data_IF_773224812332
#
_entry.id   IF_773224812332
#
_cell.length_a   1.000
_cell.length_b   1.000
_cell.length_c   1.000
_cell.angle_alpha   90.00
_cell.angle_beta   90.00
_cell.angle_gamma   90.00
#
_symmetry.space_group_name_H-M   'P 1'
#
loop_
_entity.id
_entity.type
_entity.pdbx_description
1 polymer ?
#
# COMPACT_ATOMS: atom_id res chain seq x y z
N UNK A 1 3.15 -4.12 14.91
CA UNK A 1 2.21 -2.97 14.27
C UNK A 1 0.78 -3.69 14.61
N UNK A 2 0.14 -3.06 15.53
CA UNK A 2 -1.08 -3.39 16.16
C UNK A 2 -2.10 -2.74 15.07
N UNK A 3 -2.93 -3.28 14.32
CA UNK A 3 -4.39 -3.29 14.24
C UNK A 3 -5.49 -3.06 15.34
N UNK A 4 -6.23 -1.83 15.47
CA UNK A 4 -7.18 -2.01 16.49
C UNK A 4 -8.68 -2.20 15.57
N UNK A 5 -8.79 -3.25 14.97
CA UNK A 5 -10.15 -3.61 14.73
C UNK A 5 -10.76 -4.91 14.89
N UNK A 6 -11.72 -4.70 15.54
CA UNK A 6 -12.92 -6.08 15.59
C UNK A 6 -13.53 -6.38 13.96
N UNK A 7 -13.17 -7.13 13.12
CA UNK A 7 -14.26 -7.30 11.87
C UNK A 7 -14.29 -6.48 10.76
N UNK A 8 -14.09 -5.49 11.09
CA UNK A 8 -14.51 -4.19 10.04
C UNK A 8 -13.28 -4.06 8.81
N UNK A 9 -13.42 -3.59 8.20
CA UNK A 9 -12.75 -3.28 6.91
C UNK A 9 -12.41 -1.70 7.46
N UNK A 10 -10.86 -1.43 7.37
CA UNK A 10 -10.35 -0.14 8.65
C UNK A 10 -10.39 0.74 6.97
N UNK A 11 -11.10 1.34 6.78
CA UNK A 11 -11.37 2.68 5.70
C UNK A 11 -10.95 4.03 6.16
N UNK A 12 -10.42 4.48 7.09
CA UNK A 12 -9.62 5.49 7.60
C UNK A 12 -9.24 5.51 8.99
N UNK A 13 -7.65 6.06 9.09
CA UNK A 13 -6.89 5.63 10.52
C UNK A 13 -5.55 6.04 10.55
N UNK A 14 -4.98 5.68 11.33
CA UNK A 14 -3.35 5.73 11.35
C UNK A 14 -3.04 4.34 11.66
N UNK A 15 -1.57 3.93 10.85
CA UNK A 15 -1.00 3.01 11.34
C UNK A 15 0.26 3.46 11.85
N UNK A 16 0.88 3.18 12.81
CA UNK A 16 1.75 3.39 13.86
C UNK A 16 3.04 1.99 13.82
N UNK A 17 4.08 2.52 13.52
CA UNK A 17 5.17 1.33 14.42
C UNK A 17 5.89 1.46 15.62
N UNK A 18 6.05 0.50 16.38
CA UNK A 18 7.27 0.19 17.18
C UNK A 18 8.60 1.47 17.60
N UNK A 19 8.88 1.85 16.05
CA UNK A 19 9.75 2.85 15.96
C UNK A 19 9.35 4.41 15.97
N UNK A 20 7.92 4.65 16.77
CA UNK A 20 7.31 5.83 16.31
C UNK A 20 7.27 6.15 15.05
N UNK A 21 7.23 5.61 13.93
CA UNK A 21 6.62 6.52 12.88
C UNK A 21 4.88 6.32 12.72
N UNK A 22 4.25 7.32 12.36
CA UNK A 22 2.97 7.02 11.68
C UNK A 22 2.38 7.40 9.88
N UNK A 23 1.57 6.10 9.26
CA UNK A 23 0.95 6.08 8.57
C UNK A 23 -0.30 6.59 8.02
N UNK A 24 -0.63 7.19 7.27
CA UNK A 24 -1.92 7.63 7.43
C UNK A 24 -2.57 5.97 6.28
N UNK A 25 -4.17 5.84 6.88
CA UNK A 25 -4.79 5.02 5.83
C UNK A 25 -5.94 6.29 5.74
N UNK A 26 -5.84 5.66 4.04
CA UNK A 26 -6.97 6.60 3.16
C UNK A 26 -8.03 6.12 2.57
N UNK A 27 -8.69 6.29 2.91
CA UNK A 27 -10.05 4.85 2.04
C UNK A 27 -9.91 3.75 1.62
N UNK A 28 -9.42 3.05 2.67
CA UNK A 28 -8.87 1.76 2.45
C UNK A 28 -7.14 1.38 2.73
N UNK A 29 -6.40 2.39 2.15
CA UNK A 29 -5.21 2.52 1.41
C UNK A 29 -4.00 2.55 2.45
N UNK A 30 -3.02 2.42 2.95
CA UNK A 30 -2.21 2.83 3.83
C UNK A 30 -0.89 3.32 3.00
N UNK A 31 -0.49 4.67 3.26
CA UNK A 31 0.47 5.21 2.71
C UNK A 31 1.44 6.08 3.53
N UNK A 32 2.71 4.67 3.26
CA UNK A 32 3.88 4.90 3.95
C UNK A 32 4.88 5.54 3.20
N UNK A 33 4.54 6.65 2.96
CA UNK A 33 5.49 7.96 2.50
C UNK A 33 6.29 8.80 3.56
N UNK A 34 7.46 9.30 3.87
CA UNK A 34 7.90 10.03 4.71
C UNK A 34 6.48 11.08 5.01
N UNK A 35 6.13 11.64 4.05
CA UNK A 35 5.25 12.71 4.62
C UNK A 35 3.65 12.84 3.77
N UNK A 36 3.60 11.36 4.11
CA UNK A 36 1.96 11.14 3.59
C UNK A 36 0.93 11.19 4.84
N UNK A 37 1.49 11.63 6.02
CA UNK A 37 0.86 12.02 6.81
C UNK A 37 0.24 13.41 7.41
N UNK A 38 1.55 14.10 6.55
CA UNK A 38 1.10 16.30 6.55
C UNK A 38 0.29 15.72 5.11
N UNK A 39 0.92 15.55 4.28
CA UNK A 39 -0.25 14.92 2.88
C UNK A 39 -1.95 15.03 3.09
N UNK A 40 -2.15 14.01 3.99
CA UNK A 40 -3.69 14.05 4.25
C UNK A 40 -3.95 14.14 5.70
N UNK A 41 -3.02 14.81 6.21
CA UNK A 41 -3.62 14.96 7.87
C UNK A 41 -4.81 16.00 8.00
N UNK A 42 -5.38 16.55 6.94
CA UNK A 42 -6.32 17.51 6.73
C UNK A 42 -8.05 16.48 6.99
N UNK A 43 -7.69 15.44 5.94
CA UNK A 43 -8.35 14.20 5.87
C UNK A 43 -8.60 13.53 6.72
N UNK A 44 -7.39 12.95 7.42
CA UNK A 44 -7.77 11.85 8.75
C UNK A 44 -8.21 12.47 10.06
N UNK A 45 -7.92 14.01 10.07
CA UNK A 45 -7.77 14.12 11.96
C UNK A 45 -9.34 14.19 12.18
N UNK A 46 -9.92 14.36 11.55
CA UNK A 46 -11.44 14.22 12.46
C UNK A 46 -12.38 12.09 12.39
N UNK A 47 -11.08 12.08 12.11
CA UNK A 47 -11.72 10.48 11.56
C UNK A 47 -10.92 9.46 13.11
N UNK A 48 -9.60 10.21 12.93
CA UNK A 48 -9.17 9.50 13.73
C UNK A 48 -9.31 10.11 15.10
N UNK A 49 -10.35 9.51 16.14
CA UNK A 49 -11.07 9.96 17.14
C UNK A 49 -10.29 11.05 18.39
N UNK A 50 -10.91 12.01 19.43
CA UNK A 50 -10.51 13.03 20.11
C UNK A 50 -9.11 12.49 20.63
N UNK A 51 -8.94 11.59 20.75
CA UNK A 51 -7.90 10.69 21.63
C UNK A 51 -6.63 10.83 20.61
N UNK A 52 -6.43 12.22 20.61
CA UNK A 52 -4.59 12.19 19.83
C UNK A 52 -3.73 11.98 21.43
N UNK A 53 -2.62 10.53 20.97
CA UNK A 53 -2.13 10.62 21.70
C UNK A 53 -0.71 11.88 21.84
N UNK A 54 -0.60 11.85 23.12
CA UNK A 54 0.30 13.38 23.20
C UNK A 54 1.48 12.61 22.39
N UNK A 55 2.32 11.36 22.07
CA UNK A 55 2.68 11.25 21.47
C UNK A 55 2.76 11.61 19.94
N UNK A 56 1.26 11.33 19.53
CA UNK A 56 1.37 12.01 18.08
C UNK A 56 1.55 13.70 17.96
N UNK A 57 0.96 14.08 18.71
CA UNK A 57 0.70 15.51 19.28
C UNK A 57 2.50 15.72 18.99
N UNK A 58 3.31 15.42 20.04
CA UNK A 58 4.75 15.82 19.85
C UNK A 58 5.36 15.19 18.36
N UNK A 59 4.57 14.26 17.60
CA UNK A 59 5.68 13.48 16.49
C UNK A 59 5.11 14.29 15.48
N UNK A 60 4.01 15.33 15.28
CA UNK A 60 3.56 16.72 14.42
C UNK A 60 4.15 17.98 14.68
N UNK A 61 4.27 17.97 15.94
CA UNK A 61 5.07 19.18 15.62
C UNK A 61 6.71 19.27 15.67
N UNK A 62 7.38 17.99 16.08
CA UNK A 62 8.76 17.52 15.49
C UNK A 62 9.03 17.73 14.16
N UNK A 63 7.95 17.01 13.54
CA UNK A 63 8.08 17.47 12.07
C UNK A 63 7.77 18.95 11.15
N UNK A 64 7.33 19.26 11.93
CA UNK A 64 7.04 20.55 11.33
C UNK A 64 7.92 21.50 11.79
N UNK A 65 9.34 21.40 12.72
CA UNK A 65 10.28 21.73 12.84
C UNK A 65 11.65 21.20 12.03
N UNK A 66 11.32 19.76 11.73
CA UNK A 66 12.05 19.51 10.59
C UNK A 66 11.81 19.86 9.20
N UNK A 67 12.36 21.15 9.00
CA UNK A 67 12.24 21.30 7.68
C UNK A 67 13.66 20.83 6.55
N UNK A 68 13.79 19.82 6.71
CA UNK A 68 15.04 18.60 6.28
C UNK A 68 14.47 17.75 5.04
N UNK A 69 13.18 17.67 5.01
CA UNK A 69 13.60 16.37 4.03
C UNK A 69 13.67 17.02 2.73
N UNK A 70 14.83 16.27 2.10
CA UNK A 70 15.28 16.04 1.23
C UNK A 70 14.33 15.07 0.29
N UNK A 71 14.12 16.44 -0.71
CA UNK A 71 12.61 16.20 -1.40
C UNK A 71 12.62 15.25 -2.01
N UNK A 72 11.92 14.39 -1.55
CA UNK A 72 11.33 13.33 -1.73
C UNK A 72 10.54 13.92 -2.64
N UNK A 73 10.94 13.34 -4.43
CA UNK A 73 10.97 13.70 -5.42
C UNK A 73 9.58 13.53 -5.92
N UNK A 74 8.52 15.22 -5.84
CA UNK A 74 7.40 15.45 -6.13
C UNK A 74 6.83 14.94 -7.43
N UNK A 75 7.48 15.15 -8.92
CA UNK A 75 7.64 14.50 -9.52
C UNK A 75 7.24 13.24 -9.75
N UNK A 76 7.87 12.21 -9.07
CA UNK A 76 7.65 11.01 -8.83
C UNK A 76 6.80 10.37 -8.00
N UNK A 77 5.97 11.46 -7.07
CA UNK A 77 4.62 11.37 -6.42
C UNK A 77 3.61 11.67 -7.24
N UNK A 78 3.57 12.94 -8.51
CA UNK A 78 2.70 13.62 -9.11
C UNK A 78 2.29 12.08 -10.35
N UNK A 79 3.59 11.82 -10.69
CA UNK A 79 4.12 10.70 -11.65
C UNK A 79 3.23 9.48 -11.55
N UNK A 80 3.67 9.21 -10.31
CA UNK A 80 2.87 8.40 -9.94
C UNK A 80 1.01 8.08 -9.41
N UNK A 81 0.67 9.14 -9.08
CA UNK A 81 -0.46 9.48 -8.41
C UNK A 81 -1.62 9.64 -10.41
N UNK A 82 -0.89 10.09 -11.29
CA UNK A 82 -1.14 10.36 -12.53
C UNK A 82 -1.37 8.60 -13.18
N UNK A 83 -0.31 8.14 -12.69
CA UNK A 83 -0.50 6.56 -13.52
C UNK A 83 -1.70 5.70 -12.91
N UNK A 84 -1.99 5.70 -11.84
CA UNK A 84 -3.30 5.88 -11.19
C UNK A 84 -4.08 6.23 -11.53
N UNK A 85 -4.33 7.68 -11.41
CA UNK A 85 -5.95 8.24 -11.97
C UNK A 85 -6.08 7.57 -13.15
N UNK A 86 -4.94 7.37 -14.36
CA UNK A 86 -5.86 6.80 -15.90
C UNK A 86 -4.80 4.88 -15.99
N UNK A 87 -5.47 4.67 -14.66
CA UNK A 87 -4.95 3.25 -14.82
C UNK A 87 -6.05 2.54 -15.13
N UNK A 88 -6.54 1.75 -15.70
CA UNK A 88 -7.19 1.22 -16.54
C UNK A 88 -6.81 -0.61 -15.50
N UNK A 89 -8.22 -1.01 -14.78
CA UNK A 89 -8.10 -2.14 -14.26
C UNK A 89 -8.18 -3.16 -15.12
N UNK A 90 -7.34 -4.11 -16.07
CA UNK A 90 -7.64 -4.85 -16.59
C UNK A 90 -6.76 -4.49 -17.96
N UNK A 91 -6.70 -3.70 -18.01
CA UNK A 91 -5.46 -2.83 -19.36
C UNK A 91 -4.51 -3.66 -19.45
N UNK A 92 -3.87 -3.55 -20.11
CA UNK A 92 -2.19 -4.43 -20.89
C UNK A 92 -1.18 -3.21 -19.97
N UNK A 93 -0.21 -3.86 -19.85
CA UNK A 93 0.67 -3.59 -18.95
C UNK A 93 1.77 -4.00 -19.99
N UNK A 94 2.73 -3.37 -20.24
CA UNK A 94 3.98 -3.71 -21.02
C UNK A 94 3.73 -4.18 -22.65
N UNK A 95 2.42 -3.72 -23.03
CA UNK A 95 1.59 -4.49 -24.40
C UNK A 95 1.06 -5.87 -24.33
N UNK A 96 1.08 -6.39 -23.03
CA UNK A 96 0.82 -7.67 -23.01
C UNK A 96 -0.70 -7.81 -22.45
N UNK A 97 -0.84 -8.97 -22.16
CA UNK A 97 -2.52 -9.67 -21.77
C UNK A 97 -1.90 -9.34 -20.22
N UNK A 98 -3.19 -9.70 -19.34
CA UNK A 98 -2.73 -10.32 -17.91
C UNK A 98 -2.22 -11.52 -17.79
N UNK A 99 -3.27 -12.18 -18.75
CA UNK A 99 -2.85 -13.84 -18.94
C UNK A 99 -1.75 -14.52 -19.43
N UNK A 100 -1.13 -13.30 -20.15
CA UNK A 100 0.08 -13.98 -20.69
C UNK A 100 1.24 -13.64 -19.38
N UNK A 101 1.30 -12.49 -18.59
CA UNK A 101 2.08 -12.01 -18.00
C UNK A 101 2.21 -13.22 -16.71
N UNK A 102 1.02 -13.71 -16.21
CA UNK A 102 0.87 -14.47 -15.15
C UNK A 102 1.37 -15.88 -15.95
N UNK A 103 1.31 -16.23 -16.79
CA UNK A 103 2.04 -17.54 -17.38
C UNK A 103 3.38 -17.35 -17.51
N UNK A 104 3.84 -16.51 -18.38
CA UNK A 104 5.68 -16.15 -18.31
C UNK A 104 6.18 -16.09 -17.67
N UNK A 105 5.91 -14.77 -16.60
CA UNK A 105 6.66 -14.32 -15.54
C UNK A 105 6.67 -15.00 -13.85
N UNK A 106 5.26 -15.81 -14.01
CA UNK A 106 4.73 -16.47 -12.56
C UNK A 106 5.26 -17.85 -12.83
N UNK A 107 3.93 -18.56 -13.67
CA UNK A 107 3.98 -19.83 -13.56
C UNK A 107 5.29 -20.55 -14.12
N UNK A 108 5.93 -19.83 -15.38
CA UNK A 108 7.15 -20.58 -16.15
C UNK A 108 8.32 -20.45 -15.65
N UNK A 109 8.33 -19.42 -14.36
CA UNK A 109 9.65 -18.85 -14.03
C UNK A 109 9.49 -19.32 -12.46
N UNK A 110 8.54 -20.14 -11.68
CA UNK A 110 8.32 -20.68 -10.47
C UNK A 110 9.07 -21.83 -10.48
N UNK A 111 8.28 -22.61 -12.01
CA UNK A 111 8.27 -23.98 -12.35
C UNK A 111 7.50 -24.88 -11.08
N UNK A 112 6.74 -24.49 -10.47
CA UNK A 112 5.82 -24.91 -9.52
C UNK A 112 4.50 -24.82 -9.77
N UNK A 113 3.83 -26.84 -10.14
CA UNK A 113 2.51 -26.62 -10.54
C UNK A 113 1.66 -26.04 -10.00
N UNK A 114 0.58 -25.53 -10.92
CA UNK A 114 -0.67 -24.47 -10.56
C UNK A 114 -1.29 -25.26 -9.63
N UNK A 115 -1.48 -26.47 -9.38
CA UNK A 115 -2.58 -27.08 -8.59
C UNK A 115 -1.90 -27.46 -7.15
N UNK A 116 -0.21 -27.05 -7.23
CA UNK A 116 0.56 -26.87 -6.01
C UNK A 116 0.24 -25.35 -5.45
N UNK A 117 -0.12 -24.94 -5.99
CA UNK A 117 -0.07 -23.15 -5.43
C UNK A 117 -0.97 -23.22 -4.21
N UNK A 118 -2.12 -23.79 -4.17
CA UNK A 118 -3.39 -23.86 -3.03
C UNK A 118 -2.78 -23.81 -1.67
N UNK A 119 -3.10 -23.16 -0.97
CA UNK A 119 -2.82 -22.67 0.21
C UNK A 119 -1.63 -22.36 0.62
N UNK A 120 -0.65 -22.03 -0.43
CA UNK A 120 0.90 -21.69 -0.44
C UNK A 120 0.85 -20.06 0.04
N UNK A 121 1.52 -19.50 0.89
CA UNK A 121 1.54 -18.15 1.46
C UNK A 121 2.68 -17.20 0.46
N UNK A 122 2.53 -16.18 -0.69
CA UNK A 122 3.15 -15.18 -1.43
C UNK A 122 3.32 -14.47 -0.75
N UNK A 123 4.63 -13.71 -1.16
CA UNK A 123 5.00 -12.35 -1.16
C UNK A 123 4.98 -11.87 -2.16
N UNK A 124 4.32 -10.65 -2.85
CA UNK A 124 4.58 -10.23 -3.80
C UNK A 124 4.98 -9.02 -3.61
N UNK A 125 6.79 -8.48 -4.20
CA UNK A 125 7.08 -7.35 -3.82
C UNK A 125 7.29 -6.45 -5.40
N UNK A 126 6.65 -5.44 -4.89
CA UNK A 126 7.06 -4.40 -5.94
C UNK A 126 5.42 -4.68 -6.81
N UNK A 127 4.40 -5.16 -6.15
CA UNK A 127 3.05 -5.51 -6.96
C UNK A 127 2.80 -4.61 -8.21
N UNK A 128 3.09 -3.12 -7.86
CA UNK A 128 2.80 -2.28 -9.02
C UNK A 128 1.35 -1.93 -8.98
N UNK A 129 0.31 -1.95 -9.91
CA UNK A 129 -0.88 -1.71 -9.49
C UNK A 129 -1.88 -2.92 -9.11
N UNK A 130 -1.03 -3.95 -8.36
CA UNK A 130 -1.64 -5.26 -8.04
C UNK A 130 -2.54 -6.38 -8.96
N UNK A 131 -2.86 -6.34 -10.44
CA UNK A 131 -3.45 -6.91 -10.91
C UNK A 131 -2.97 -7.99 -10.76
N UNK A 132 -1.25 -8.38 -11.03
CA UNK A 132 -1.24 -9.54 -10.73
C UNK A 132 -1.17 -10.91 -9.62
N UNK A 133 -0.97 -10.00 -8.46
CA UNK A 133 -1.24 -10.08 -7.27
C UNK A 133 -2.56 -10.79 -7.32
N UNK A 134 -3.64 -9.81 -7.56
CA UNK A 134 -4.98 -10.52 -7.30
C UNK A 134 -5.27 -11.99 -8.48
N UNK A 135 -5.10 -11.93 -9.54
CA UNK A 135 -4.87 -12.98 -10.25
C UNK A 135 -4.03 -14.33 -9.84
N UNK A 136 -2.99 -14.24 -8.56
CA UNK A 136 -2.39 -15.23 -8.61
C UNK A 136 -3.41 -16.02 -7.44
N UNK A 137 -4.12 -14.61 -6.59
CA UNK A 137 -5.03 -15.17 -5.59
C UNK A 137 -6.04 -16.02 -6.09
N UNK A 138 -6.28 -16.11 -7.36
CA UNK A 138 -7.13 -17.48 -7.96
C UNK A 138 -6.66 -18.99 -7.93
N UNK A 139 -5.41 -18.48 -7.63
CA UNK A 139 -4.80 -19.68 -7.94
C UNK A 139 -4.82 -20.66 -6.42
N UNK A 140 -5.71 -19.95 -5.30
CA UNK A 140 -5.78 -20.20 -3.67
C UNK A 140 -4.07 -19.70 -2.88
N UNK A 141 -4.10 -18.66 -3.90
CA UNK A 141 -2.60 -18.22 -2.77
C UNK A 141 -3.31 -18.00 -2.04
N UNK A 142 -2.56 -17.36 -0.66
CA UNK A 142 -2.83 -16.19 0.02
C UNK A 142 -1.40 -15.48 -0.34
N UNK A 143 -1.99 -13.96 -1.06
CA UNK A 143 -1.03 -13.35 -1.44
C UNK A 143 -0.49 -11.79 -0.92
N UNK A 144 0.27 -11.43 -0.11
CA UNK A 144 1.08 -10.27 0.81
C UNK A 144 1.22 -9.22 -0.77
N UNK A 145 0.83 -8.74 -0.97
CA UNK A 145 1.20 -7.53 -1.83
C UNK A 145 1.38 -6.14 -1.34
N UNK A 146 2.87 -5.59 -1.95
CA UNK A 146 3.27 -4.29 -1.24
C UNK A 146 4.25 -3.87 -2.22
#
# INVERSE_FOLDING_TARGET
>A
MTIVSNDAEIVDGLLYCKDKHYFPIVRGIPRMLPSSLEDHWAEIKTKVGDEMSEELALYLDDKAGARTRKSYDTRTKVNFSNEWDSHEIGGKTWTMELKDRVQWYFLDSIRIDKDDLSGKLMLDAGCGNGSQSVAYSEFGLEVLAL
#
